data_IF_164715602478
#
_entry.id   IF_164715602478
#
_cell.length_a   1.000
_cell.length_b   1.000
_cell.length_c   1.000
_cell.angle_alpha   90.00
_cell.angle_beta   90.00
_cell.angle_gamma   90.00
#
_symmetry.space_group_name_H-M   'P 1'
#
loop_
_entity.id
_entity.type
_entity.pdbx_description
1 polymer ?
#
# COMPACT_ATOMS: atom_id res chain seq x y z
N UNK A 1 -10.93 -17.07 -21.89
CA UNK A 1 -10.25 -16.03 -22.14
C UNK A 1 -9.44 -16.07 -20.38
N UNK A 2 -8.78 -16.32 -20.35
CA UNK A 2 -7.80 -16.10 -18.81
C UNK A 2 -7.31 -14.81 -18.74
N UNK A 3 -8.18 -13.63 -18.03
CA UNK A 3 -7.35 -12.40 -18.07
C UNK A 3 -6.39 -12.44 -16.73
N UNK A 4 -4.93 -13.08 -17.14
CA UNK A 4 -3.60 -13.19 -16.57
C UNK A 4 -3.51 -11.31 -16.15
N UNK A 5 -3.68 -11.43 -14.48
CA UNK A 5 -3.21 -10.23 -14.09
C UNK A 5 -2.23 -9.56 -13.77
N UNK A 6 -2.04 -9.11 -14.90
CA UNK A 6 -0.22 -8.22 -15.54
C UNK A 6 -0.09 -8.03 -14.33
N UNK A 7 1.06 -7.27 -14.11
CA UNK A 7 1.89 -6.97 -13.50
C UNK A 7 1.34 -5.48 -13.23
N UNK A 8 1.06 -5.03 -11.99
CA UNK A 8 0.95 -2.97 -12.17
C UNK A 8 1.91 -2.23 -13.14
N UNK A 9 1.66 -1.57 -14.03
CA UNK A 9 2.80 -0.83 -14.37
C UNK A 9 2.98 -0.09 -13.73
N UNK A 10 3.99 0.68 -13.85
CA UNK A 10 4.77 1.49 -13.01
C UNK A 10 4.24 2.75 -13.23
N UNK A 11 3.28 3.35 -13.40
CA UNK A 11 2.38 4.37 -13.33
C UNK A 11 1.01 4.08 -12.83
N UNK A 12 0.83 2.61 -12.67
CA UNK A 12 0.02 2.28 -11.38
C UNK A 12 -0.22 2.32 -10.41
N UNK A 13 0.95 1.80 -10.52
CA UNK A 13 2.33 2.10 -9.25
C UNK A 13 2.00 3.09 -8.26
N UNK A 14 2.52 4.35 -8.70
CA UNK A 14 2.21 5.83 -8.61
C UNK A 14 0.92 5.94 -8.05
N UNK A 15 -0.12 5.70 -8.88
CA UNK A 15 -1.42 6.11 -8.36
C UNK A 15 -1.65 4.82 -6.82
N UNK A 16 -1.05 3.76 -6.86
CA UNK A 16 -2.03 2.63 -5.78
C UNK A 16 -1.09 3.53 -4.44
N UNK A 17 0.08 4.26 -4.94
CA UNK A 17 0.73 4.67 -3.90
C UNK A 17 0.03 5.63 -3.52
N UNK A 18 -0.13 6.77 -4.44
CA UNK A 18 -0.82 8.20 -3.80
C UNK A 18 -2.54 7.44 -3.27
N UNK A 19 -3.36 6.60 -3.32
CA UNK A 19 -3.99 6.28 -2.84
C UNK A 19 -3.87 5.70 -1.65
N UNK A 20 -2.61 4.81 -1.43
CA UNK A 20 -2.10 4.48 -0.18
C UNK A 20 -2.08 5.24 1.04
N UNK A 21 -1.12 6.35 0.38
CA UNK A 21 -1.09 7.40 1.22
C UNK A 21 -2.03 8.68 1.86
N UNK A 22 -2.84 8.53 0.79
CA UNK A 22 -3.67 9.31 1.04
C UNK A 22 -3.91 11.42 0.18
N UNK A 23 -2.58 10.71 -0.63
CA UNK A 23 -1.87 12.54 -1.15
C UNK A 23 -2.29 12.44 -2.46
N UNK A 24 -1.54 13.61 -3.59
CA UNK A 24 -1.85 13.59 -4.79
C UNK A 24 -0.85 12.90 -5.24
N UNK A 25 -0.81 12.50 -6.50
CA UNK A 25 0.13 11.66 -7.48
C UNK A 25 1.55 12.88 -7.07
N UNK A 26 1.29 14.07 -7.15
CA UNK A 26 2.56 15.33 -7.94
C UNK A 26 3.18 15.17 -5.77
N UNK A 27 2.34 15.23 -5.10
CA UNK A 27 3.14 15.15 -3.50
C UNK A 27 3.67 13.55 -3.39
N UNK A 28 3.36 12.41 -4.26
CA UNK A 28 4.36 11.11 -4.15
C UNK A 28 5.80 11.59 -4.60
N UNK A 29 5.79 12.44 -5.70
CA UNK A 29 6.89 12.73 -6.17
C UNK A 29 7.63 13.76 -5.40
N UNK A 30 7.28 14.69 -4.58
CA UNK A 30 7.57 15.65 -3.59
C UNK A 30 8.22 15.05 -2.23
N UNK A 31 7.56 13.70 -2.09
CA UNK A 31 7.99 12.96 -1.17
C UNK A 31 9.60 12.26 -1.45
N UNK A 32 9.08 11.34 -2.45
CA UNK A 32 10.38 10.37 -3.19
C UNK A 32 11.39 11.44 -3.50
N UNK A 33 11.29 12.48 -3.94
CA UNK A 33 12.20 13.65 -4.45
C UNK A 33 13.19 13.84 -2.66
N UNK A 34 12.46 14.04 -1.68
CA UNK A 34 12.85 14.45 0.18
C UNK A 34 13.60 13.26 0.20
N UNK A 35 12.72 12.03 0.23
CA UNK A 35 13.83 10.49 0.80
C UNK A 35 14.76 10.21 -0.50
N UNK A 36 14.83 10.59 -1.22
CA UNK A 36 16.28 10.17 -1.81
C UNK A 36 17.35 11.01 -1.54
N UNK A 37 17.09 12.79 -2.02
CA UNK A 37 18.25 13.55 -1.86
C UNK A 37 18.52 14.20 -0.28
N UNK A 38 17.07 13.83 0.76
CA UNK A 38 17.07 14.60 1.84
C UNK A 38 17.01 15.99 1.91
N UNK A 39 16.08 16.48 0.92
CA UNK A 39 16.17 18.05 0.22
C UNK A 39 14.44 17.35 1.00
N UNK A 40 13.82 19.10 1.03
CA UNK A 40 12.19 19.40 0.46
C UNK A 40 12.66 19.77 -0.81
N UNK A 41 12.10 19.70 -2.08
CA UNK A 41 12.08 20.05 -2.94
C UNK A 41 11.22 21.09 -3.21
N UNK A 42 11.52 22.19 -4.15
CA UNK A 42 10.40 23.38 -4.77
C UNK A 42 9.86 22.80 -5.43
N UNK A 43 8.59 23.35 -6.31
CA UNK A 43 7.33 22.69 -6.92
C UNK A 43 8.16 22.69 -8.45
N UNK A 44 8.57 24.49 -8.83
CA UNK A 44 9.50 23.93 -10.00
C UNK A 44 10.62 23.32 -10.57
N UNK A 45 11.13 22.69 -9.10
CA UNK A 45 12.16 21.15 -9.63
C UNK A 45 11.59 19.79 -9.73
N UNK A 46 10.10 19.91 -9.00
CA UNK A 46 9.37 18.54 -9.60
C UNK A 46 8.81 18.73 -10.61
N UNK A 47 8.15 19.92 -11.03
CA UNK A 47 6.73 20.02 -12.05
C UNK A 47 7.21 19.85 -13.29
N UNK A 48 8.82 19.49 -14.41
CA UNK A 48 9.12 19.06 -15.65
C UNK A 48 9.11 17.83 -15.20
N UNK A 49 9.30 16.84 -13.79
CA UNK A 49 9.29 15.38 -14.31
C UNK A 49 8.11 15.15 -14.10
N UNK A 50 6.77 15.59 -13.20
CA UNK A 50 5.93 15.46 -13.16
C UNK A 50 4.75 15.80 -14.64
N UNK A 51 5.67 16.16 -15.22
CA UNK A 51 4.27 17.01 -16.45
C UNK A 51 5.17 15.44 -17.62
N UNK A 52 5.85 15.23 -17.55
CA UNK A 52 7.10 13.91 -18.33
C UNK A 52 6.22 12.83 -18.03
N UNK A 53 6.14 12.47 -16.53
CA UNK A 53 5.41 11.48 -16.17
C UNK A 53 3.51 11.55 -17.15
N UNK A 54 2.98 12.67 -17.00
CA UNK A 54 1.66 12.67 -17.22
C UNK A 54 1.94 12.25 -18.86
N UNK A 55 2.96 13.07 -19.90
CA UNK A 55 2.99 12.77 -20.76
C UNK A 55 3.31 11.79 -21.93
N UNK A 56 4.22 10.95 -20.83
CA UNK A 56 5.11 10.14 -21.56
C UNK A 56 5.14 8.59 -20.95
N UNK A 57 4.15 8.52 -19.97
CA UNK A 57 4.32 7.60 -18.84
C UNK A 57 5.65 7.23 -18.49
N UNK A 58 6.42 7.74 -18.20
CA UNK A 58 7.98 7.94 -17.57
C UNK A 58 8.08 8.25 -16.21
N UNK A 59 7.84 7.18 -15.25
CA UNK A 59 8.36 7.34 -13.87
C UNK A 59 10.00 7.62 -13.75
N UNK A 60 9.95 8.43 -12.85
CA UNK A 60 11.61 8.52 -12.81
C UNK A 60 12.41 7.57 -11.52
N UNK A 61 13.12 7.06 -11.95
CA UNK A 61 13.88 5.48 -11.14
C UNK A 61 13.77 6.13 -9.37
N UNK A 62 14.09 7.39 -8.89
CA UNK A 62 13.95 7.49 -7.60
C UNK A 62 12.07 7.72 -7.09
N UNK A 63 11.50 7.58 -7.91
CA UNK A 63 9.90 7.90 -7.90
C UNK A 63 9.97 6.43 -8.02
N UNK A 64 10.35 5.51 -8.59
CA UNK A 64 9.65 3.86 -8.60
C UNK A 64 10.15 3.56 -7.31
N UNK A 65 12.04 3.57 -7.00
CA UNK A 65 12.31 3.21 -6.13
C UNK A 65 11.71 3.34 -4.22
N UNK A 66 10.80 4.94 -4.89
CA UNK A 66 10.14 5.02 -3.06
C UNK A 66 8.71 4.62 -3.05
N UNK A 67 8.16 4.36 -4.15
CA UNK A 67 6.72 3.47 -4.27
C UNK A 67 7.02 1.88 -4.15
N UNK A 68 8.05 1.42 -4.64
CA UNK A 68 8.42 -0.27 -4.37
C UNK A 68 8.48 -0.56 -2.99
N UNK A 69 9.28 0.81 -2.01
CA UNK A 69 9.62 0.98 -0.27
C UNK A 69 7.85 1.09 0.22
N UNK A 70 7.32 2.11 -0.75
CA UNK A 70 5.76 2.04 0.62
C UNK A 70 4.85 0.57 0.07
N UNK A 71 4.86 0.70 -1.23
CA UNK A 71 3.94 -0.45 -1.83
C UNK A 71 4.19 -2.00 -0.99
N UNK A 72 5.70 -2.09 -0.41
CA UNK A 72 5.86 -3.39 0.34
C UNK A 72 5.81 -3.03 1.82
N UNK A 73 5.67 -2.04 1.92
CA UNK A 73 5.54 -2.08 3.65
C UNK A 73 3.35 -1.97 3.90
N UNK A 74 3.19 -1.66 2.56
CA UNK A 74 1.82 -1.81 2.35
C UNK A 74 1.14 -3.23 2.77
N UNK A 75 1.71 -4.17 2.19
CA UNK A 75 1.64 -5.59 2.10
C UNK A 75 1.91 -6.34 3.45
N UNK A 76 3.37 -5.91 4.23
CA UNK A 76 3.52 -6.35 5.62
C UNK A 76 2.06 -5.99 6.12
N UNK A 77 1.95 -4.64 6.52
CA UNK A 77 0.85 -4.46 7.09
C UNK A 77 -0.30 -5.20 7.05
N UNK A 78 -1.00 -5.59 5.80
CA UNK A 78 -1.96 -6.45 5.15
C UNK A 78 -1.85 -7.67 6.16
N UNK A 79 -0.73 -8.26 5.81
CA UNK A 79 0.24 -9.70 6.17
C UNK A 79 -0.55 -9.64 8.05
N UNK A 80 0.30 -8.57 8.46
CA UNK A 80 -0.08 -8.54 9.71
C UNK A 80 -1.17 -8.51 10.17
N UNK A 81 -1.97 -7.43 9.17
CA UNK A 81 -3.57 -7.78 9.86
C UNK A 81 -4.31 -8.64 9.73
N UNK A 82 -3.92 -9.70 8.98
CA UNK A 82 -4.19 -10.82 8.76
C UNK A 82 -4.24 -11.67 9.65
N UNK A 83 -2.96 -12.03 9.95
CA UNK A 83 -2.15 -12.97 10.75
C UNK A 83 -2.71 -12.46 12.40
N UNK A 84 -2.87 -11.56 13.23
CA UNK A 84 -3.93 -11.14 14.10
C UNK A 84 -5.39 -11.19 14.25
N UNK A 85 -5.99 -11.33 13.13
CA UNK A 85 -7.24 -11.73 12.96
C UNK A 85 -7.43 -13.01 12.85
N UNK A 86 -6.88 -13.81 11.99
CA UNK A 86 -6.94 -15.36 11.96
C UNK A 86 -6.28 -15.49 13.67
N UNK A 87 -5.22 -15.27 14.13
CA UNK A 87 -4.67 -15.89 15.36
C UNK A 87 -6.22 -15.10 16.56
N UNK A 88 -6.97 -14.46 16.86
CA UNK A 88 -7.77 -13.66 17.17
C UNK A 88 -9.15 -14.76 17.26
N UNK A 89 -9.35 -15.09 15.74
CA UNK A 89 -10.67 -15.47 15.53
C UNK A 89 -10.36 -17.51 15.64
N UNK A 90 -9.28 -18.12 15.84
CA UNK A 90 -9.03 -19.04 15.93
C UNK A 90 -9.31 -19.49 18.03
N UNK A 91 -8.62 -18.46 18.02
CA UNK A 91 -9.07 -18.55 19.90
C UNK A 91 -10.15 -18.04 20.48
N UNK A 92 -11.24 -17.54 19.70
CA UNK A 92 -12.48 -17.25 19.92
C UNK A 92 -13.42 -18.21 19.93
N UNK A 93 -13.40 -18.83 18.42
CA UNK A 93 -14.10 -19.53 17.82
C UNK A 93 -14.50 -20.55 18.67
N UNK A 94 -13.38 -21.62 19.37
CA UNK A 94 -13.51 -22.36 20.13
C UNK A 94 -14.04 -22.49 21.59
N UNK A 95 -13.64 -21.52 22.08
CA UNK A 95 -13.99 -20.28 23.22
C UNK A 95 -15.38 -20.41 23.13
N UNK A 96 -16.26 -19.42 22.16
CA UNK A 96 -17.66 -19.62 22.42
C UNK A 96 -18.34 -20.79 21.73
N UNK A 97 -17.69 -21.43 21.15
CA UNK A 97 -18.65 -23.33 21.23
C UNK A 97 -18.38 -23.65 22.66
N UNK A 98 -17.41 -23.78 23.14
CA UNK A 98 -17.53 -24.67 24.45
C UNK A 98 -18.40 -23.61 25.95
N UNK A 99 -18.70 -22.59 25.13
CA UNK A 99 -19.46 -22.05 26.38
C UNK A 99 -20.40 -22.24 26.06
N UNK A 100 -21.33 -21.97 24.84
CA UNK A 100 -22.72 -22.38 24.27
C UNK A 100 -23.02 -23.90 24.34
N UNK A 101 -22.14 -24.85 24.41
CA UNK A 101 -22.20 -26.03 25.03
C UNK A 101 -22.51 -26.22 26.50
N UNK A 102 -21.70 -25.48 27.27
CA UNK A 102 -21.83 -25.44 28.93
C UNK A 102 -23.34 -24.79 28.54
N UNK A 103 -23.83 -24.11 28.07
CA UNK A 103 -25.30 -23.00 28.49
C UNK A 103 -25.72 -23.90 28.29
N UNK A 104 -25.60 -24.90 27.18
CA UNK A 104 -27.10 -25.96 26.50
C UNK A 104 -27.16 -27.19 27.61
N UNK A 105 -26.15 -27.62 28.10
CA UNK A 105 -25.99 -28.75 29.34
C UNK A 105 -26.35 -28.01 30.91
N UNK A 106 -26.48 -26.80 31.10
CA UNK A 106 -26.94 -26.47 32.19
C UNK A 106 -28.66 -26.08 32.43
N UNK A 107 -28.94 -26.25 31.20
CA UNK A 107 -30.59 -25.76 30.82
C UNK A 107 -31.67 -26.78 30.20
#
# INVERSE_FOLDING_TARGET
>A
MLFTKSKPTDIQQVHMAAVWLGVSEFQVFCDAWQAWYNEKPSEKRIEPYFVDFLGQDAVPFWVRNYIRIILNRKDLFQNEKKRVLIGALTYYIPLLIFFILIMRALL
#
